data_IF_690465665535
#
_entry.id   IF_690465665535
#
_cell.length_a   1.000
_cell.length_b   1.000
_cell.length_c   1.000
_cell.angle_alpha   90.00
_cell.angle_beta   90.00
_cell.angle_gamma   90.00
#
_symmetry.space_group_name_H-M   'P 1'
#
loop_
_entity.id
_entity.type
_entity.pdbx_description
1 polymer ?
#
# COMPACT_ATOMS: atom_id res chain seq x y z
N UNK A 1 38.90 28.40 89.66
CA UNK A 1 39.10 28.84 88.49
C UNK A 1 39.35 28.30 87.30
N UNK A 2 38.77 28.95 86.15
CA UNK A 2 37.85 29.82 85.57
C UNK A 2 37.73 29.11 83.75
N UNK A 3 36.54 29.70 83.63
CA UNK A 3 35.67 29.48 82.10
C UNK A 3 36.29 30.95 81.35
N UNK A 4 37.22 30.49 80.23
CA UNK A 4 36.03 30.99 79.39
C UNK A 4 36.06 30.79 77.83
N UNK A 5 34.73 30.44 77.44
CA UNK A 5 34.58 30.66 75.93
C UNK A 5 34.92 31.97 75.87
N UNK A 6 35.20 32.74 74.03
CA UNK A 6 34.20 32.62 73.37
C UNK A 6 34.57 32.69 71.99
N UNK A 7 33.25 32.41 71.00
CA UNK A 7 32.76 33.36 70.24
C UNK A 7 33.27 33.84 68.94
N UNK A 8 32.13 33.45 67.80
CA UNK A 8 32.06 34.58 67.04
C UNK A 8 32.83 35.90 66.50
N UNK A 9 32.86 35.71 64.98
CA UNK A 9 32.70 36.51 63.93
C UNK A 9 32.60 36.69 62.75
N UNK A 10 31.48 36.87 62.11
CA UNK A 10 30.91 36.68 60.21
C UNK A 10 32.42 37.28 59.54
N UNK A 11 32.84 37.35 58.43
CA UNK A 11 33.11 38.14 57.50
C UNK A 11 33.08 37.60 56.10
N UNK A 12 31.76 38.60 55.27
CA UNK A 12 31.62 38.22 53.95
C UNK A 12 32.62 39.03 52.55
N UNK A 13 32.66 38.67 51.93
CA UNK A 13 32.83 39.40 50.41
C UNK A 13 33.62 38.51 49.62
N UNK A 14 33.06 38.09 48.48
CA UNK A 14 34.18 38.01 47.09
C UNK A 14 35.47 39.12 46.09
N UNK A 15 36.22 38.82 45.48
CA UNK A 15 36.03 38.21 44.36
C UNK A 15 37.30 38.18 43.44
N UNK A 16 37.48 36.77 42.57
CA UNK A 16 38.48 36.18 41.76
C UNK A 16 40.02 36.55 41.45
N UNK A 17 40.07 35.43 40.75
CA UNK A 17 40.37 34.85 39.69
C UNK A 17 41.45 33.85 39.28
N UNK A 18 41.22 32.02 39.04
CA UNK A 18 42.32 31.38 38.71
C UNK A 18 43.42 30.73 38.95
N UNK A 19 44.32 30.02 38.44
CA UNK A 19 43.48 28.24 38.02
C UNK A 19 44.20 27.39 37.90
N UNK A 20 43.31 26.18 38.14
CA UNK A 20 43.79 24.64 38.49
C UNK A 20 42.59 24.12 38.12
N UNK A 21 42.53 23.53 36.86
CA UNK A 21 42.71 22.16 35.69
C UNK A 21 41.64 21.06 36.57
N UNK A 22 40.39 20.85 35.92
CA UNK A 22 39.95 20.00 35.88
C UNK A 22 39.01 19.81 34.61
N UNK A 23 39.38 19.59 33.82
CA UNK A 23 38.49 18.95 32.25
C UNK A 23 37.75 18.07 32.60
N UNK A 24 36.41 17.91 33.00
CA UNK A 24 35.69 17.07 32.94
C UNK A 24 35.01 17.30 31.36
N UNK A 25 35.56 15.95 30.79
CA UNK A 25 35.21 15.34 29.53
C UNK A 25 34.29 15.13 29.41
N UNK A 26 33.24 16.03 27.93
CA UNK A 26 31.72 15.22 27.53
C UNK A 26 32.08 13.50 27.45
N UNK A 27 31.34 12.78 27.51
CA UNK A 27 30.71 11.83 27.06
C UNK A 27 30.64 12.00 25.91
N UNK A 28 31.47 11.09 24.33
CA UNK A 28 31.40 10.99 23.10
C UNK A 28 30.11 10.68 23.27
N UNK A 29 28.99 11.60 22.30
CA UNK A 29 27.55 11.13 21.95
C UNK A 29 28.14 10.25 20.75
N UNK A 30 27.44 8.74 20.57
CA UNK A 30 27.59 8.39 19.29
C UNK A 30 26.67 8.97 18.37
N UNK A 31 27.38 8.77 17.09
CA UNK A 31 26.24 9.34 15.94
C UNK A 31 25.16 8.31 15.65
N UNK A 32 24.17 8.58 16.00
CA UNK A 32 22.65 8.02 16.41
C UNK A 32 21.57 8.85 15.08
N UNK A 33 22.00 10.04 15.44
CA UNK A 33 20.73 11.26 15.13
C UNK A 33 19.95 11.34 13.32
N UNK A 34 21.06 10.36 12.41
CA UNK A 34 20.80 10.53 11.12
C UNK A 34 19.88 10.08 10.54
N UNK A 35 19.81 8.63 11.27
CA UNK A 35 18.62 7.61 10.48
C UNK A 35 17.30 7.47 10.96
N UNK A 36 16.86 8.27 11.92
CA UNK A 36 15.79 8.91 12.60
C UNK A 36 15.45 9.81 12.03
N UNK A 37 16.02 10.70 11.43
CA UNK A 37 15.40 12.06 11.18
C UNK A 37 15.79 12.26 9.68
N UNK A 38 15.80 10.98 9.07
CA UNK A 38 15.71 10.92 7.32
C UNK A 38 14.25 9.98 7.55
N UNK A 39 14.34 9.23 8.43
CA UNK A 39 12.74 8.75 8.51
C UNK A 39 11.88 9.92 9.04
N UNK A 40 11.74 10.50 9.91
CA UNK A 40 11.27 11.86 10.34
C UNK A 40 10.45 12.43 8.97
N UNK A 41 11.72 13.32 8.41
CA UNK A 41 11.48 13.87 6.93
C UNK A 41 10.57 12.84 5.77
N UNK A 42 10.65 11.49 5.48
CA UNK A 42 10.00 10.79 5.27
C UNK A 42 8.50 10.57 5.86
N UNK A 43 8.28 10.14 6.45
CA UNK A 43 6.72 10.53 7.11
C UNK A 43 6.09 11.80 7.01
N UNK A 44 7.38 13.37 7.49
CA UNK A 44 6.52 14.43 6.97
C UNK A 44 6.06 14.76 5.63
N UNK A 45 7.21 13.52 4.70
CA UNK A 45 6.63 14.17 3.24
C UNK A 45 5.48 13.19 2.63
N UNK A 46 5.07 12.09 3.34
CA UNK A 46 3.77 10.94 3.25
C UNK A 46 2.81 12.22 4.01
N UNK A 47 2.79 12.52 4.85
CA UNK A 47 1.53 13.29 5.68
C UNK A 47 1.17 14.72 4.62
N UNK A 48 2.44 15.27 4.09
CA UNK A 48 1.95 16.12 3.21
C UNK A 48 1.45 15.84 1.63
N UNK A 49 1.67 14.92 1.34
CA UNK A 49 0.94 14.05 0.14
C UNK A 49 -0.82 13.44 0.80
N UNK A 50 -0.60 12.94 2.14
CA UNK A 50 -1.65 12.73 2.04
C UNK A 50 -2.77 13.77 2.55
N UNK A 51 -2.33 14.92 3.10
CA UNK A 51 -3.20 16.30 3.12
C UNK A 51 -3.53 16.68 1.67
N UNK A 52 -2.93 16.57 0.57
CA UNK A 52 -3.05 16.99 -0.75
C UNK A 52 -3.91 15.96 -1.55
N UNK A 53 -3.94 14.52 -0.75
CA UNK A 53 -4.80 13.30 -1.64
C UNK A 53 -6.27 13.64 -1.12
N UNK A 54 -5.96 13.96 0.16
CA UNK A 54 -7.42 14.16 1.47
C UNK A 54 -7.87 15.47 0.59
N UNK A 55 -7.36 16.41 0.02
CA UNK A 55 -8.15 17.64 -0.76
C UNK A 55 -8.55 17.50 -2.34
N UNK A 56 -7.70 16.77 -2.84
CA UNK A 56 -8.27 16.06 -4.23
C UNK A 56 -9.79 15.47 -4.30
N UNK A 57 -9.60 14.63 -3.09
CA UNK A 57 -11.02 13.97 -2.73
C UNK A 57 -12.05 14.63 -2.36
N UNK A 58 -12.34 16.37 -2.15
CA UNK A 58 -13.47 17.12 -2.41
C UNK A 58 -14.11 17.31 -2.90
N UNK A 59 -13.71 17.38 -4.36
CA UNK A 59 -14.15 17.40 -5.51
C UNK A 59 -14.40 15.94 -6.60
N UNK A 60 -13.97 15.24 -5.91
CA UNK A 60 -13.81 13.76 -6.69
C UNK A 60 -15.08 12.85 -6.44
N UNK A 61 -15.74 12.52 -7.05
CA UNK A 61 -16.99 11.90 -6.60
C UNK A 61 -16.63 10.09 -7.37
N UNK A 62 -16.29 9.45 -6.50
CA UNK A 62 -16.22 8.07 -6.82
C UNK A 62 -17.13 6.93 -7.08
N UNK A 63 -17.13 5.77 -8.07
CA UNK A 63 -18.13 5.41 -8.90
C UNK A 63 -19.47 4.65 -7.29
N UNK A 64 -18.75 4.21 -6.37
CA UNK A 64 -19.60 3.40 -5.16
C UNK A 64 -20.03 5.44 -4.49
N UNK A 65 -21.32 5.23 -4.85
CA UNK A 65 -22.48 6.47 -3.70
C UNK A 65 -21.98 6.44 -2.38
N UNK A 66 -22.34 8.01 -2.20
CA UNK A 66 -22.30 7.95 -0.10
C UNK A 66 -22.92 7.17 0.32
N UNK A 67 -24.10 7.06 -0.12
CA UNK A 67 -25.11 6.45 0.71
C UNK A 67 -24.89 4.65 0.94
N UNK A 68 -24.27 4.41 -0.09
CA UNK A 68 -23.58 2.69 -0.22
C UNK A 68 -22.52 3.08 1.69
N UNK A 69 -21.30 3.31 1.33
CA UNK A 69 -20.68 4.05 2.07
C UNK A 69 -20.93 4.14 3.52
N UNK A 70 -21.81 4.47 3.20
CA UNK A 70 -22.65 5.58 5.03
C UNK A 70 -23.20 4.06 5.48
N UNK A 71 -24.06 3.81 4.76
CA UNK A 71 -25.01 2.15 5.46
C UNK A 71 -23.81 1.35 5.60
N UNK A 72 -22.67 0.96 5.29
CA UNK A 72 -21.61 -0.03 5.66
C UNK A 72 -20.49 0.37 6.78
N UNK A 73 -20.68 1.89 7.37
CA UNK A 73 -19.88 2.71 7.79
C UNK A 73 -20.79 1.93 9.30
N UNK A 74 -22.21 2.60 9.38
CA UNK A 74 -22.96 2.22 10.46
C UNK A 74 -23.35 0.65 11.02
N UNK A 75 -23.16 0.26 9.58
CA UNK A 75 -23.02 -1.19 10.34
C UNK A 75 -22.27 -2.08 10.71
N UNK A 76 -20.82 -0.97 10.57
CA UNK A 76 -19.78 -1.58 11.58
C UNK A 76 -19.71 -0.54 12.77
N UNK A 77 -20.79 0.06 13.08
CA UNK A 77 -20.78 1.11 13.93
C UNK A 77 -19.51 1.77 14.27
N UNK A 78 -19.53 2.92 12.90
CA UNK A 78 -18.36 3.82 12.53
C UNK A 78 -19.23 4.86 12.04
N UNK A 79 -19.39 6.23 13.04
CA UNK A 79 -20.11 7.22 12.15
C UNK A 79 -19.14 8.48 11.56
N UNK A 80 -19.08 9.21 10.76
CA UNK A 80 -17.85 10.03 10.02
C UNK A 80 -18.71 10.61 9.65
N UNK A 81 -18.57 12.22 9.92
CA UNK A 81 -19.13 13.56 8.99
C UNK A 81 -18.21 13.80 8.02
N UNK A 82 -17.09 13.42 7.99
CA UNK A 82 -16.66 14.12 7.08
C UNK A 82 -16.41 13.10 5.56
N UNK A 83 -17.22 14.10 4.47
CA UNK A 83 -17.41 13.33 3.06
C UNK A 83 -15.94 12.86 2.73
N UNK A 84 -14.89 13.22 2.61
CA UNK A 84 -13.79 13.07 2.32
C UNK A 84 -13.17 11.27 2.86
N UNK A 85 -13.53 11.15 4.15
CA UNK A 85 -13.56 10.48 4.79
C UNK A 85 -14.24 9.19 4.34
N UNK A 86 -15.41 9.45 3.47
CA UNK A 86 -16.34 8.81 2.74
C UNK A 86 -15.94 8.65 1.94
N UNK A 87 -15.33 9.12 0.28
CA UNK A 87 -15.01 8.91 -0.37
C UNK A 87 -13.40 8.68 -0.47
N UNK A 88 -12.93 8.69 0.50
CA UNK A 88 -11.67 7.72 0.40
C UNK A 88 -11.79 6.20 0.72
N UNK A 89 -12.70 5.83 1.63
CA UNK A 89 -13.34 4.55 1.81
C UNK A 89 -13.66 4.00 0.44
N UNK A 90 -14.49 4.73 -0.11
CA UNK A 90 -15.17 4.55 -0.94
C UNK A 90 -13.96 3.87 -2.78
N UNK A 91 -12.83 4.97 -2.79
CA UNK A 91 -11.94 4.90 -3.55
C UNK A 91 -11.11 3.83 -2.98
N UNK A 92 -10.79 3.75 -1.99
CA UNK A 92 -9.93 2.68 -1.38
C UNK A 92 -10.56 0.84 -2.05
N UNK A 93 -12.15 0.49 -1.52
CA UNK A 93 -12.56 -0.41 -2.45
C UNK A 93 -12.93 -0.61 -3.46
N UNK A 94 -12.91 0.41 -4.25
CA UNK A 94 -12.83 0.62 -5.68
C UNK A 94 -11.43 -0.12 -6.16
N UNK A 95 -10.27 0.59 -6.06
CA UNK A 95 -9.20 -0.28 -6.20
C UNK A 95 -8.63 -1.42 -5.74
N UNK A 96 -9.35 -1.96 -4.29
CA UNK A 96 -9.22 -3.15 -4.45
C UNK A 96 -10.07 -4.15 -5.17
N UNK A 97 -11.27 -3.77 -5.49
CA UNK A 97 -11.84 -4.72 -6.22
C UNK A 97 -10.76 -4.55 -7.76
N UNK A 98 -10.54 -3.11 -8.14
CA UNK A 98 -9.78 -3.20 -9.37
C UNK A 98 -8.63 -4.31 -9.63
N UNK A 99 -7.72 -4.14 -8.46
CA UNK A 99 -6.75 -5.15 -8.48
C UNK A 99 -6.84 -6.48 -8.90
N UNK A 100 -8.40 -7.23 -7.60
CA UNK A 100 -8.40 -8.46 -7.94
C UNK A 100 -9.09 -8.83 -9.21
N UNK A 101 -10.03 -7.64 -10.12
CA UNK A 101 -10.18 -7.91 -11.04
C UNK A 101 -8.96 -8.03 -12.54
N UNK A 102 -8.29 -7.47 -12.04
CA UNK A 102 -7.27 -7.35 -12.74
C UNK A 102 -6.43 -8.95 -12.49
N UNK A 103 -6.06 -9.13 -11.46
CA UNK A 103 -5.44 -10.35 -11.26
C UNK A 103 -6.29 -11.72 -11.81
N UNK A 104 -7.65 -11.37 -11.56
CA UNK A 104 -8.43 -12.53 -12.13
C UNK A 104 -8.60 -12.46 -13.71
N UNK A 105 -8.88 -11.52 -14.22
CA UNK A 105 -8.71 -11.11 -15.71
C UNK A 105 -7.24 -11.61 -16.48
N UNK A 106 -6.04 -11.76 -15.99
CA UNK A 106 -4.72 -12.42 -16.26
C UNK A 106 -4.87 -13.87 -16.31
N UNK A 107 -5.71 -14.61 -15.34
CA UNK A 107 -5.93 -15.89 -15.14
C UNK A 107 -6.48 -16.43 -16.46
N UNK A 108 -8.10 -15.62 -16.57
CA UNK A 108 -9.09 -16.10 -17.61
C UNK A 108 -8.28 -15.58 -18.82
N UNK A 109 -7.74 -14.79 -19.00
CA UNK A 109 -6.69 -14.58 -20.67
C UNK A 109 -5.74 -15.77 -20.77
N UNK A 110 -4.75 -15.77 -19.60
CA UNK A 110 -3.84 -17.05 -19.84
C UNK A 110 -5.40 -18.34 -20.16
N UNK A 111 -5.83 -19.11 -19.70
CA UNK A 111 -6.90 -19.82 -19.87
C UNK A 111 -7.46 -20.06 -21.46
N UNK A 112 -8.02 -18.66 -21.36
CA UNK A 112 -8.62 -18.66 -23.02
C UNK A 112 -7.79 -18.71 -23.82
N UNK A 113 -6.41 -18.02 -23.90
CA UNK A 113 -5.56 -18.30 -24.52
C UNK A 113 -4.51 -19.37 -25.07
N UNK A 114 -4.60 -19.98 -24.28
CA UNK A 114 -4.16 -21.83 -23.51
C UNK A 114 -5.16 -22.73 -24.33
N UNK A 115 -6.29 -22.30 -23.94
CA UNK A 115 -6.96 -23.27 -24.41
C UNK A 115 -6.45 -23.51 -26.30
N UNK A 116 -6.44 -25.09 -26.75
CA UNK A 116 -5.91 -25.17 -28.05
C UNK A 116 -6.72 -24.56 -28.81
N UNK A 117 -6.41 -23.27 -29.53
CA UNK A 117 -7.06 -22.75 -30.62
C UNK A 117 -6.69 -23.83 -31.74
N UNK A 118 -7.90 -24.92 -32.58
CA UNK A 118 -7.32 -25.99 -32.80
C UNK A 118 -6.44 -26.34 -33.61
N UNK A 119 -5.19 -27.24 -33.69
CA UNK A 119 -4.61 -27.95 -34.55
C UNK A 119 -4.26 -27.03 -35.74
N UNK A 120 -3.05 -25.88 -35.40
CA UNK A 120 -2.16 -25.67 -36.89
C UNK A 120 -0.48 -25.55 -36.04
N UNK A 121 0.08 -26.54 -35.19
CA UNK A 121 0.96 -26.84 -35.09
C UNK A 121 1.50 -27.89 -36.16
N UNK A 122 1.47 -27.81 -37.40
CA UNK A 122 1.86 -28.80 -38.28
C UNK A 122 3.54 -28.59 -38.52
N UNK A 123 4.27 -29.45 -37.81
CA UNK A 123 5.76 -29.53 -37.58
C UNK A 123 5.98 -29.84 -39.35
N UNK A 124 6.84 -29.47 -39.99
CA UNK A 124 7.80 -29.91 -41.12
C UNK A 124 6.99 -31.26 -41.92
N UNK A 125 6.63 -30.66 -43.27
CA UNK A 125 6.85 -31.77 -43.79
C UNK A 125 6.47 -30.77 -45.48
N UNK A 126 7.45 -31.25 -46.61
CA UNK A 126 8.27 -30.74 -47.80
C UNK A 126 7.20 -30.36 -48.82
N UNK A 127 7.40 -29.23 -49.25
CA UNK A 127 7.08 -29.04 -50.72
C UNK A 127 5.91 -28.55 -51.34
N UNK A 128 6.59 -27.71 -52.20
CA UNK A 128 4.81 -26.92 -53.18
C UNK A 128 4.56 -25.93 -52.95
N UNK A 129 4.93 -25.34 -54.16
CA UNK A 129 4.14 -23.44 -54.45
C UNK A 129 2.76 -23.59 -54.66
N UNK A 130 2.25 -22.43 -54.43
CA UNK A 130 1.35 -21.90 -54.59
C UNK A 130 0.79 -21.00 -54.88
N UNK A 131 0.47 -19.38 -54.96
CA UNK A 131 -0.37 -17.97 -54.48
C UNK A 131 -1.52 -18.52 -54.63
N UNK A 132 -2.37 -18.18 -53.24
CA UNK A 132 -3.57 -17.90 -53.17
C UNK A 132 -3.85 -17.13 -51.51
N UNK A 133 -4.34 -15.83 -52.27
CA UNK A 133 -5.28 -15.33 -51.27
C UNK A 133 -6.28 -15.66 -50.58
N UNK A 134 -5.74 -15.83 -48.85
CA UNK A 134 -6.91 -16.36 -47.92
C UNK A 134 -6.66 -15.14 -46.77
N UNK A 135 -7.23 -13.58 -46.71
CA UNK A 135 -8.01 -13.06 -45.50
C UNK A 135 -8.59 -13.60 -44.40
N UNK A 136 -7.99 -14.71 -43.52
CA UNK A 136 -8.71 -15.47 -42.72
C UNK A 136 -8.24 -15.45 -41.68
N UNK A 137 -6.93 -14.84 -41.09
CA UNK A 137 -6.34 -14.69 -40.02
C UNK A 137 -6.63 -13.89 -39.05
N UNK A 138 -7.72 -12.94 -38.87
CA UNK A 138 -8.18 -12.11 -38.51
C UNK A 138 -9.63 -12.78 -37.73
N UNK A 139 -10.50 -13.63 -38.30
CA UNK A 139 -11.51 -14.03 -38.00
C UNK A 139 -11.99 -15.33 -36.66
N UNK A 140 -10.76 -15.76 -36.16
CA UNK A 140 -9.89 -16.32 -35.47
C UNK A 140 -10.40 -16.07 -33.89
N UNK A 141 -9.51 -14.70 -33.67
CA UNK A 141 -9.33 -13.72 -32.62
C UNK A 141 -9.99 -13.31 -31.64
N UNK A 142 -11.50 -13.21 -32.77
CA UNK A 142 -12.52 -12.36 -32.43
C UNK A 142 -13.66 -13.28 -31.20
N UNK A 143 -13.36 -14.79 -31.39
CA UNK A 143 -14.38 -15.81 -30.81
C UNK A 143 -14.04 -15.56 -29.42
N UNK A 144 -13.15 -16.12 -29.33
CA UNK A 144 -12.74 -16.40 -27.50
C UNK A 144 -13.01 -14.75 -26.61
N UNK A 145 -14.54 -14.72 -26.78
CA UNK A 145 -14.43 -13.35 -25.24
C UNK A 145 -14.19 -14.11 -24.09
N UNK A 146 -13.01 -13.33 -23.14
CA UNK A 146 -12.77 -13.60 -21.78
C UNK A 146 -13.92 -13.47 -21.19
N UNK A 147 -13.97 -15.03 -20.67
CA UNK A 147 -14.69 -14.76 -19.16
C UNK A 147 -14.93 -14.50 -17.99
N UNK A 148 -15.12 -14.53 -16.87
CA UNK A 148 -14.57 -14.07 -15.61
C UNK A 148 -15.47 -15.60 -15.23
N UNK A 149 -14.84 -16.65 -14.64
CA UNK A 149 -15.11 -17.57 -14.17
C UNK A 149 -14.58 -18.11 -12.36
N UNK A 150 -15.16 -19.02 -12.04
CA UNK A 150 -15.19 -19.57 -10.64
C UNK A 150 -13.48 -20.08 -10.57
N UNK A 151 -12.83 -20.60 -11.44
CA UNK A 151 -11.30 -21.05 -11.11
C UNK A 151 -10.62 -20.08 -11.32
N UNK A 152 -11.10 -18.63 -12.18
CA UNK A 152 -9.47 -17.83 -12.37
C UNK A 152 -10.03 -16.98 -11.10
N UNK A 153 -11.06 -16.86 -10.52
CA UNK A 153 -11.79 -15.66 -9.34
C UNK A 153 -11.12 -16.88 -8.30
N UNK A 154 -11.42 -17.85 -8.05
CA UNK A 154 -10.59 -18.67 -6.98
C UNK A 154 -8.77 -18.56 -6.64
N UNK A 155 -8.40 -18.56 -8.14
CA UNK A 155 -6.64 -18.57 -8.37
C UNK A 155 -6.28 -17.04 -7.72
N UNK A 156 -7.09 -15.77 -8.84
CA UNK A 156 -6.74 -14.96 -8.07
C UNK A 156 -6.99 -14.46 -6.18
N UNK A 157 -8.17 -14.91 -5.85
CA UNK A 157 -8.54 -15.06 -4.28
C UNK A 157 -7.17 -15.29 -3.27
N UNK A 158 -6.72 -16.65 -4.02
CA UNK A 158 -6.17 -17.59 -2.88
C UNK A 158 -4.23 -16.66 -2.91
N UNK A 159 -4.40 -15.78 -3.83
CA UNK A 159 -2.94 -15.07 -3.66
C UNK A 159 -3.54 -14.23 -2.75
N UNK A 160 -4.74 -13.66 -2.34
CA UNK A 160 -4.68 -12.71 -1.43
C UNK A 160 -5.50 -13.62 0.30
N UNK A 161 -4.91 -14.52 0.24
CA UNK A 161 -5.49 -15.64 1.25
C UNK A 161 -6.83 -16.11 1.70
N UNK A 162 -7.50 -15.72 0.39
CA UNK A 162 -8.89 -16.25 0.13
C UNK A 162 -9.21 -17.49 -0.33
N UNK A 163 -9.94 -18.46 0.46
CA UNK A 163 -10.48 -19.57 -0.25
C UNK A 163 -12.07 -19.46 -0.64
N UNK A 164 -11.70 -19.57 -2.00
CA UNK A 164 -13.05 -19.48 -2.57
C UNK A 164 -13.38 -20.72 -3.59
N UNK A 165 -12.97 -22.26 -2.81
CA UNK A 165 -12.98 -23.65 -3.31
C UNK A 165 -15.01 -24.02 -3.38
N UNK A 166 -15.25 -23.74 -5.24
CA UNK A 166 -16.66 -24.40 -5.02
C UNK A 166 -16.65 -25.86 -5.65
N UNK A 167 -17.55 -26.61 -4.73
CA UNK A 167 -17.33 -28.09 -5.76
C UNK A 167 -18.37 -28.35 -6.78
N UNK A 168 -17.65 -28.85 -7.57
CA UNK A 168 -18.65 -28.85 -9.28
C UNK A 168 -19.58 -30.03 -9.00
N UNK A 169 -19.93 -30.51 -8.49
CA UNK A 169 -20.76 -31.62 -7.52
C UNK A 169 -21.39 -31.44 -6.44
N UNK A 170 -22.54 -31.27 -5.82
CA UNK A 170 -22.59 -32.74 -4.53
C UNK A 170 -22.94 -33.62 -4.13
N UNK A 171 -22.24 -34.60 -3.94
CA UNK A 171 -22.76 -36.08 -3.64
C UNK A 171 -23.14 -36.17 -2.14
#
# INVERSE_FOLDING_TARGET
MNTPTPASSQQQSQPQPGPSNAAAAPPASQPIPAFQERRNEEQARKDRTLVDFMLMLDDYEPLIPNEVTEYYLQRVGFECEDVRVKRLLSLAAQKFISDIAGDAYQYARIRTNAAPAGRARVEKGAGGASGGQSSGANTVKDKTKTVLTMDDLGSALAEYGINARKPEFFL
#
